data_IF_995316716312
#
_entry.id   IF_995316716312
#
_cell.length_a   1.000
_cell.length_b   1.000
_cell.length_c   1.000
_cell.angle_alpha   90.00
_cell.angle_beta   90.00
_cell.angle_gamma   90.00
#
_symmetry.space_group_name_H-M   'P 1'
#
loop_
_entity.id
_entity.type
_entity.pdbx_description
1 polymer ?
#
# COMPACT_ATOMS: atom_id res chain seq x y z
N UNK A 1 -8.03 8.46 2.64
CA UNK A 1 -8.82 8.93 4.06
C UNK A 1 -7.89 7.83 5.01
N UNK A 2 -8.08 6.77 5.16
CA UNK A 2 -7.03 6.02 6.00
C UNK A 2 -6.19 6.71 6.63
N UNK A 3 -5.08 6.57 6.12
CA UNK A 3 -4.03 7.50 5.94
C UNK A 3 -3.80 8.87 7.02
N UNK A 4 -5.10 9.33 6.46
CA UNK A 4 -5.22 11.18 7.51
C UNK A 4 -6.30 10.58 8.89
N UNK A 5 -7.00 9.17 8.81
CA UNK A 5 -7.38 9.05 10.42
C UNK A 5 -5.99 8.34 11.04
N UNK A 6 -5.29 7.65 10.21
CA UNK A 6 -4.06 6.89 11.04
C UNK A 6 -3.23 7.81 11.79
N UNK A 7 -3.06 9.03 10.84
CA UNK A 7 -2.08 10.62 11.22
C UNK A 7 -2.73 10.94 12.61
N UNK A 8 -4.12 10.96 12.69
CA UNK A 8 -4.90 11.98 13.46
C UNK A 8 -4.94 10.90 14.77
N UNK A 9 -5.18 9.69 14.42
CA UNK A 9 -5.80 8.97 15.92
C UNK A 9 -4.39 9.11 16.72
N UNK A 10 -2.75 9.08 15.92
CA UNK A 10 -2.02 9.22 16.96
C UNK A 10 -1.85 10.47 17.19
N UNK A 11 -2.37 11.93 17.29
CA UNK A 11 -1.46 13.11 17.29
C UNK A 11 -3.40 13.58 17.91
N UNK A 12 -4.38 13.55 17.47
CA UNK A 12 -5.63 14.42 17.82
C UNK A 12 -6.75 13.25 18.13
N UNK A 13 -6.61 12.10 18.74
CA UNK A 13 -7.57 11.35 19.07
C UNK A 13 -9.29 11.85 19.40
N UNK A 14 -8.97 12.61 20.41
CA UNK A 14 -10.41 13.25 21.50
C UNK A 14 -11.61 14.13 20.09
N UNK A 15 -10.35 14.95 19.24
CA UNK A 15 -10.76 15.69 17.69
C UNK A 15 -11.69 14.74 16.98
N UNK A 16 -10.62 13.97 16.58
CA UNK A 16 -11.39 12.90 15.21
C UNK A 16 -12.38 12.09 15.84
N UNK A 17 -12.28 11.38 16.89
CA UNK A 17 -13.44 10.87 17.36
C UNK A 17 -14.96 11.42 17.35
N UNK A 18 -14.62 12.49 18.05
CA UNK A 18 -16.04 13.63 17.63
C UNK A 18 -16.41 14.05 16.81
N UNK A 19 -15.30 14.08 15.52
CA UNK A 19 -15.55 14.72 14.10
C UNK A 19 -16.45 13.27 13.70
N UNK A 20 -15.97 12.19 14.09
CA UNK A 20 -16.70 10.66 13.28
C UNK A 20 -17.75 10.45 14.10
N UNK A 21 -18.21 10.80 14.99
CA UNK A 21 -19.34 11.04 15.99
C UNK A 21 -20.39 11.95 15.46
N UNK A 22 -20.05 12.94 15.25
CA UNK A 22 -20.88 13.93 14.23
C UNK A 22 -21.29 13.73 13.25
N UNK A 23 -20.61 13.12 12.29
CA UNK A 23 -20.96 12.76 11.00
C UNK A 23 -20.90 11.28 10.51
N UNK A 24 -21.27 10.32 11.57
CA UNK A 24 -21.88 9.10 11.82
C UNK A 24 -20.81 8.01 10.84
N UNK A 25 -19.72 8.35 10.91
CA UNK A 25 -18.40 7.44 10.01
C UNK A 25 -18.68 5.93 10.82
N UNK A 26 -18.65 5.15 9.75
CA UNK A 26 -18.04 5.42 8.39
C UNK A 26 -19.40 5.60 7.24
N UNK A 27 -20.61 5.77 8.01
CA UNK A 27 -21.44 5.69 6.71
C UNK A 27 -21.72 7.45 6.64
N UNK A 28 -21.51 8.46 6.13
CA UNK A 28 -21.24 9.78 6.24
C UNK A 28 -22.49 9.91 4.92
N UNK A 29 -23.66 10.93 4.97
CA UNK A 29 -24.66 11.10 3.93
C UNK A 29 -24.13 11.67 3.38
N UNK A 30 -24.30 11.88 2.07
CA UNK A 30 -23.37 12.68 0.79
C UNK A 30 -23.23 14.08 1.12
N UNK A 31 -24.23 14.99 1.19
CA UNK A 31 -24.47 16.38 1.38
C UNK A 31 -23.87 16.66 2.56
N UNK A 32 -23.20 15.99 3.65
CA UNK A 32 -22.18 16.01 4.23
C UNK A 32 -20.59 16.27 4.31
N UNK A 33 -20.35 15.09 2.95
CA UNK A 33 -18.93 14.74 2.37
C UNK A 33 -18.13 15.76 2.52
N UNK A 34 -18.58 17.18 2.43
CA UNK A 34 -17.60 18.45 1.74
C UNK A 34 -17.20 19.46 3.05
N UNK A 35 -18.15 19.25 3.80
CA UNK A 35 -18.52 19.53 5.26
C UNK A 35 -17.12 18.96 6.12
N UNK A 36 -17.70 17.49 6.33
CA UNK A 36 -16.72 16.44 6.76
C UNK A 36 -14.96 16.52 6.09
N UNK A 37 -14.94 16.47 5.43
CA UNK A 37 -13.26 16.89 4.61
C UNK A 37 -12.79 18.17 4.93
N UNK A 38 -14.12 19.44 4.87
CA UNK A 38 -13.14 20.59 5.35
C UNK A 38 -12.81 20.87 7.23
N UNK A 39 -13.38 19.94 8.10
CA UNK A 39 -13.65 20.03 9.12
C UNK A 39 -12.02 19.09 9.62
N UNK A 40 -12.22 17.88 8.60
CA UNK A 40 -10.76 17.21 9.19
C UNK A 40 -9.39 18.14 8.45
N UNK A 41 -9.59 18.94 7.32
CA UNK A 41 -8.72 20.20 6.93
C UNK A 41 -8.38 20.69 8.07
N UNK A 42 -9.66 21.43 8.70
CA UNK A 42 -9.48 22.65 9.74
C UNK A 42 -8.39 21.60 11.29
N UNK A 43 -8.68 20.68 11.58
CA UNK A 43 -8.04 19.72 12.12
C UNK A 43 -6.26 19.25 11.76
N UNK A 44 -6.17 19.45 10.46
CA UNK A 44 -4.54 19.22 10.45
C UNK A 44 -3.99 20.65 10.62
N UNK A 45 -4.66 22.01 11.07
CA UNK A 45 -3.93 23.05 11.58
C UNK A 45 -3.69 23.76 9.67
N UNK A 46 -2.86 24.86 10.39
CA UNK A 46 -2.61 26.10 9.05
C UNK A 46 -1.49 24.96 8.54
N UNK A 47 -1.69 25.57 6.97
CA UNK A 47 -0.86 25.00 5.88
C UNK A 47 0.70 25.48 6.43
N UNK A 48 0.96 26.64 7.07
CA UNK A 48 2.31 27.30 7.08
C UNK A 48 2.96 26.44 7.73
N UNK A 49 2.48 25.65 8.65
CA UNK A 49 2.92 24.67 10.19
C UNK A 49 2.71 23.51 9.81
N UNK A 50 2.38 22.98 9.01
CA UNK A 50 2.31 21.55 8.51
C UNK A 50 3.51 21.40 7.67
N UNK A 51 3.70 20.00 7.92
CA UNK A 51 5.36 19.04 7.91
C UNK A 51 4.53 18.81 6.72
N UNK A 52 5.68 18.00 5.69
CA UNK A 52 5.21 17.77 4.12
C UNK A 52 4.21 16.67 3.95
N UNK A 53 4.18 15.58 4.81
CA UNK A 53 3.33 14.74 5.44
C UNK A 53 1.86 15.35 5.74
N UNK A 54 1.89 16.49 5.87
CA UNK A 54 0.56 16.48 6.36
C UNK A 54 0.19 17.68 4.95
N UNK A 55 1.02 18.86 4.55
CA UNK A 55 0.73 19.13 3.48
C UNK A 55 -0.11 18.05 2.12
N UNK A 56 0.92 16.86 2.12
CA UNK A 56 0.21 15.93 1.15
C UNK A 56 -1.27 15.32 1.68
N UNK A 57 -2.00 14.81 2.69
CA UNK A 57 -2.68 14.75 3.65
C UNK A 57 -3.76 15.81 2.55
N UNK A 58 -3.18 17.35 3.54
CA UNK A 58 -4.53 18.21 3.15
C UNK A 58 -4.90 18.35 2.15
N UNK A 59 -3.71 18.26 0.53
CA UNK A 59 -4.37 18.15 -0.86
C UNK A 59 -4.81 17.57 -1.08
N UNK A 60 -5.39 16.23 -0.76
CA UNK A 60 -5.99 14.97 -0.94
C UNK A 60 -7.03 15.03 -0.18
N UNK A 61 -7.24 15.75 1.27
CA UNK A 61 -8.79 16.11 1.32
C UNK A 61 -9.64 16.89 0.98
N UNK A 62 -8.53 17.92 0.63
CA UNK A 62 -9.30 19.05 -0.44
C UNK A 62 -9.94 18.78 -1.83
N UNK A 63 -9.13 17.81 -2.21
CA UNK A 63 -9.79 17.23 -3.69
C UNK A 63 -10.47 16.29 -3.33
N UNK A 64 -11.04 15.15 -2.02
CA UNK A 64 -12.16 14.96 -1.74
C UNK A 64 -13.23 15.64 -1.44
N UNK A 65 -13.02 16.70 -0.73
CA UNK A 65 -13.84 17.50 -0.69
C UNK A 65 -14.80 18.29 -1.81
N UNK A 66 -14.15 18.22 -3.07
CA UNK A 66 -14.08 18.53 -4.20
C UNK A 66 -15.57 17.40 -5.03
N UNK A 67 -15.44 16.21 -4.42
CA UNK A 67 -16.04 15.47 -5.03
C UNK A 67 -17.27 14.94 -4.34
N UNK A 68 -18.31 14.76 -5.80
CA UNK A 68 -19.57 14.01 -5.06
C UNK A 68 -19.95 13.00 -4.35
N UNK A 69 -18.89 12.44 -4.43
CA UNK A 69 -19.23 10.87 -3.91
C UNK A 69 -17.70 10.63 -3.61
N UNK A 70 -17.73 9.75 -2.37
CA UNK A 70 -16.32 9.38 -1.79
C UNK A 70 -17.14 7.76 -1.23
N UNK A 71 -17.14 6.68 -2.61
CA UNK A 71 -17.92 5.39 -2.56
C UNK A 71 -17.75 4.68 -1.10
N UNK A 72 -16.04 4.60 -0.52
CA UNK A 72 -15.84 4.30 0.46
C UNK A 72 -15.93 4.97 1.97
N UNK A 73 -16.91 6.04 1.88
CA UNK A 73 -17.48 6.38 3.17
C UNK A 73 -19.40 6.12 3.12
N UNK A 74 -19.43 5.47 2.18
CA UNK A 74 -21.27 5.08 1.60
C UNK A 74 -21.18 3.22 1.92
N UNK A 75 -22.17 2.90 2.53
CA UNK A 75 -23.25 1.17 2.84
C UNK A 75 -21.41 1.02 3.03
N UNK A 76 -21.11 1.09 3.93
CA UNK A 76 -19.72 0.25 4.54
C UNK A 76 -20.51 -0.62 5.90
N UNK A 77 -20.05 -1.86 5.76
CA UNK A 77 -20.10 -2.81 7.23
C UNK A 77 -19.07 -2.17 8.34
N UNK A 78 -19.33 -2.11 9.33
CA UNK A 78 -19.04 -2.39 10.69
C UNK A 78 -17.44 -2.96 10.84
N UNK A 79 -16.22 -2.74 10.74
CA UNK A 79 -14.99 -3.55 10.99
C UNK A 79 -14.62 -4.34 9.64
N UNK A 80 -15.49 -3.71 8.97
CA UNK A 80 -14.79 -4.21 7.02
C UNK A 80 -14.36 -3.40 6.25
N UNK A 81 -13.25 -3.53 6.41
CA UNK A 81 -12.13 -2.48 5.85
C UNK A 81 -12.06 -2.55 4.15
N UNK A 82 -12.47 -4.15 4.20
CA UNK A 82 -12.50 -3.93 2.12
C UNK A 82 -13.48 -5.43 1.88
N UNK A 83 -14.48 -5.37 0.91
CA UNK A 83 -15.37 -6.32 0.90
C UNK A 83 -14.38 -7.92 0.34
N UNK A 84 -13.88 -7.45 -1.00
CA UNK A 84 -13.34 -8.57 -1.01
C UNK A 84 -11.94 -7.95 -1.95
N UNK A 85 -10.99 -8.77 -2.29
CA UNK A 85 -9.88 -8.50 -3.07
C UNK A 85 -9.41 -8.21 -4.25
N UNK A 86 -10.71 -8.35 -5.16
CA UNK A 86 -10.38 -8.40 -6.67
C UNK A 86 -9.97 -7.27 -7.23
N UNK A 87 -9.88 -6.10 -6.56
CA UNK A 87 -9.49 -5.46 -7.13
C UNK A 87 -7.64 -5.31 -7.26
N UNK A 88 -7.18 -5.95 -6.33
CA UNK A 88 -5.40 -6.30 -6.57
C UNK A 88 -5.07 -6.89 -8.23
N UNK A 89 -6.09 -8.23 -8.65
CA UNK A 89 -6.55 -8.59 -9.34
C UNK A 89 -6.76 -7.89 -10.87
N UNK A 90 -7.68 -7.00 -10.84
CA UNK A 90 -7.97 -6.32 -11.84
C UNK A 90 -7.25 -4.80 -11.94
N UNK A 91 -6.41 -4.62 -11.26
CA UNK A 91 -5.23 -3.63 -11.58
C UNK A 91 -4.41 -3.64 -12.41
N UNK A 92 -3.59 -4.70 -12.19
CA UNK A 92 -2.93 -5.49 -13.25
C UNK A 92 -3.22 -5.63 -14.67
N UNK A 93 -4.41 -5.82 -14.29
CA UNK A 93 -4.97 -6.60 -15.78
C UNK A 93 -5.38 -5.39 -16.92
N UNK A 94 -5.95 -3.94 -16.10
CA UNK A 94 -6.26 -2.85 -16.54
C UNK A 94 -5.17 -2.23 -17.31
N UNK A 95 -3.94 -2.38 -16.11
CA UNK A 95 -2.96 -1.46 -16.20
C UNK A 95 -1.88 -1.80 -17.85
N UNK A 96 -1.72 -3.28 -17.40
CA UNK A 96 -1.30 -3.90 -18.65
C UNK A 96 -2.05 -4.90 -19.27
N UNK A 97 -2.40 -4.26 -20.21
CA UNK A 97 -3.46 -4.91 -21.21
C UNK A 97 -3.08 -6.14 -22.17
N UNK A 98 -1.35 -5.46 -22.63
CA UNK A 98 -0.54 -6.26 -23.38
C UNK A 98 -0.10 -7.49 -22.62
N UNK A 99 0.03 -7.98 -21.09
CA UNK A 99 0.82 -8.66 -20.73
C UNK A 99 -0.33 -9.78 -20.74
N UNK A 100 0.48 -10.96 -20.50
CA UNK A 100 -0.38 -12.26 -19.92
C UNK A 100 -0.40 -12.08 -18.58
N UNK A 101 -1.53 -12.50 -17.79
CA UNK A 101 -1.89 -12.42 -16.55
C UNK A 101 -2.05 -13.63 -15.64
N UNK A 102 -1.07 -14.51 -14.98
CA UNK A 102 -1.22 -16.07 -14.46
C UNK A 102 -1.64 -15.46 -12.82
N UNK A 103 -2.51 -16.02 -12.44
CA UNK A 103 -2.89 -16.08 -10.89
C UNK A 103 -3.06 -17.06 -9.88
N UNK A 104 -2.79 -17.34 -8.75
CA UNK A 104 -2.98 -18.45 -7.96
C UNK A 104 -4.37 -18.45 -8.29
N UNK A 105 -5.17 -20.02 -8.15
CA UNK A 105 -6.57 -19.80 -7.90
C UNK A 105 -7.07 -19.59 -6.71
N UNK A 106 -8.36 -18.40 -6.62
CA UNK A 106 -8.81 -17.67 -5.07
C UNK A 106 -10.59 -17.83 -6.06
N UNK A 107 -10.82 -18.59 -5.49
CA UNK A 107 -12.67 -18.95 -5.82
C UNK A 107 -13.06 -17.53 -5.94
N UNK A 108 -13.31 -17.36 -4.70
CA UNK A 108 -13.96 -16.06 -4.38
C UNK A 108 -14.19 -14.76 -5.89
N UNK A 109 -12.66 -14.27 -5.63
CA UNK A 109 -12.07 -13.38 -7.12
C UNK A 109 -12.18 -13.96 -8.29
N UNK A 110 -12.26 -14.97 -8.42
CA UNK A 110 -12.24 -15.39 -10.01
C UNK A 110 -13.60 -15.19 -10.76
N UNK A 111 -14.39 -15.07 -9.56
CA UNK A 111 -16.03 -15.07 -10.55
C UNK A 111 -16.30 -13.67 -10.27
N UNK A 112 -15.55 -12.59 -9.46
CA UNK A 112 -16.13 -11.50 -9.40
C UNK A 112 -15.09 -10.40 -10.26
N UNK A 113 -13.61 -10.80 -10.87
CA UNK A 113 -13.17 -10.92 -12.01
C UNK A 113 -13.79 -11.35 -13.30
N UNK A 114 -14.39 -12.06 -13.68
CA UNK A 114 -14.72 -12.78 -14.47
C UNK A 114 -16.26 -12.05 -15.07
N UNK A 115 -16.76 -11.84 -13.58
CA UNK A 115 -18.04 -10.92 -13.70
C UNK A 115 -17.70 -9.35 -14.16
N UNK A 116 -16.69 -9.31 -14.18
CA UNK A 116 -16.33 -7.68 -14.15
C UNK A 116 -16.10 -6.60 -15.64
N UNK A 117 -15.19 -8.19 -16.18
CA UNK A 117 -14.51 -8.11 -17.79
C UNK A 117 -15.88 -8.58 -18.57
N UNK A 118 -16.78 -9.14 -18.17
CA UNK A 118 -17.74 -9.56 -19.19
C UNK A 118 -19.05 -8.50 -18.76
N UNK A 119 -18.49 -7.64 -18.18
CA UNK A 119 -19.53 -6.03 -18.48
C UNK A 119 -18.62 -5.08 -19.19
N UNK A 120 -18.00 -5.20 -19.89
CA UNK A 120 -17.31 -4.90 -21.18
C UNK A 120 -16.38 -3.46 -20.82
N UNK A 121 -15.99 -3.39 -19.49
CA UNK A 121 -14.92 -2.79 -19.31
C UNK A 121 -13.13 -2.29 -19.66
N UNK A 122 -13.25 -2.01 -21.13
CA UNK A 122 -12.03 -2.04 -21.53
C UNK A 122 -11.17 -3.42 -21.07
N UNK A 123 -11.82 -4.35 -20.39
CA UNK A 123 -10.38 -5.14 -19.94
C UNK A 123 -10.03 -6.61 -21.15
N UNK A 124 -8.97 -7.03 -20.76
CA UNK A 124 -8.87 -7.74 -22.02
C UNK A 124 -8.89 -9.17 -21.27
N UNK A 125 -9.29 -10.43 -21.85
CA UNK A 125 -9.30 -11.87 -21.11
C UNK A 125 -7.82 -12.84 -21.31
N UNK A 126 -6.42 -12.01 -21.02
CA UNK A 126 -5.49 -12.23 -20.85
C UNK A 126 -4.75 -12.43 -19.48
N UNK A 127 -5.74 -13.81 -19.21
CA UNK A 127 -5.56 -13.81 -17.79
C UNK A 127 -6.17 -15.04 -17.93
N UNK A 128 -5.46 -15.72 -16.67
CA UNK A 128 -5.57 -16.98 -16.33
C UNK A 128 -5.67 -17.38 -14.65
N UNK A 129 -6.39 -18.45 -14.05
CA UNK A 129 -6.26 -18.81 -12.89
C UNK A 129 -5.72 -20.31 -12.47
N UNK A 130 -4.47 -20.46 -11.88
CA UNK A 130 -3.66 -21.64 -12.04
C UNK A 130 -3.82 -22.24 -10.69
N UNK A 131 -3.80 -23.58 -10.48
CA UNK A 131 -3.37 -23.92 -8.88
C UNK A 131 -1.94 -23.96 -8.59
N UNK A 132 -1.56 -23.35 -7.70
CA UNK A 132 -0.04 -23.20 -7.58
C UNK A 132 0.79 -24.03 -7.76
N UNK A 133 0.76 -25.36 -7.29
CA UNK A 133 0.93 -26.89 -7.21
C UNK A 133 1.50 -26.80 -9.14
N UNK A 134 0.52 -26.78 -9.60
CA UNK A 134 1.24 -26.71 -11.23
C UNK A 134 1.49 -25.70 -11.85
N UNK A 135 2.13 -24.73 -11.56
CA UNK A 135 2.62 -23.21 -12.37
C UNK A 135 3.97 -23.09 -11.17
N UNK A 136 5.02 -23.02 -11.41
CA UNK A 136 6.46 -22.93 -10.93
C UNK A 136 6.38 -21.42 -10.91
N UNK A 137 5.80 -20.20 -11.89
CA UNK A 137 6.07 -19.02 -11.65
C UNK A 137 5.24 -18.65 -10.68
N UNK A 138 4.04 -19.02 -10.45
CA UNK A 138 3.51 -18.61 -9.55
C UNK A 138 3.74 -18.91 -7.89
N UNK A 139 4.50 -20.18 -7.90
CA UNK A 139 5.26 -20.88 -6.64
C UNK A 139 6.27 -19.98 -6.34
N UNK A 140 6.88 -19.61 -7.48
CA UNK A 140 7.86 -18.66 -6.96
C UNK A 140 7.24 -17.13 -6.62
N UNK A 141 6.37 -16.74 -7.37
CA UNK A 141 5.83 -15.79 -6.99
C UNK A 141 5.55 -15.24 -5.61
N UNK A 142 4.71 -16.67 -4.63
CA UNK A 142 4.41 -16.86 -3.49
C UNK A 142 5.58 -17.24 -2.30
N UNK A 143 6.73 -17.58 -2.98
CA UNK A 143 8.00 -17.52 -2.14
C UNK A 143 8.30 -15.70 -1.80
N UNK A 144 8.39 -15.20 -3.08
CA UNK A 144 9.18 -13.66 -3.12
C UNK A 144 8.25 -13.04 -2.26
N UNK A 145 6.91 -12.86 -2.47
CA UNK A 145 5.85 -12.10 -1.63
C UNK A 145 5.97 -12.38 -0.05
N UNK A 146 6.38 -13.91 0.31
CA UNK A 146 6.46 -14.65 1.55
C UNK A 146 7.85 -13.56 2.33
N UNK A 147 8.70 -13.79 1.36
CA UNK A 147 9.75 -12.98 1.92
C UNK A 147 9.93 -11.56 2.08
N UNK A 148 9.52 -11.05 1.05
CA UNK A 148 8.93 -9.37 1.06
C UNK A 148 8.00 -8.99 2.41
N UNK A 149 6.73 -9.74 2.12
CA UNK A 149 6.14 -9.80 3.58
C UNK A 149 6.78 -9.92 5.17
N UNK A 150 8.08 -10.43 4.56
CA UNK A 150 8.88 -11.08 6.27
C UNK A 150 9.57 -9.56 6.30
N UNK A 151 10.54 -8.93 5.24
CA UNK A 151 11.27 -8.08 5.34
C UNK A 151 10.22 -7.10 5.70
N UNK A 152 9.34 -6.70 5.41
CA UNK A 152 8.20 -5.35 5.62
C UNK A 152 8.18 -5.25 6.89
N UNK A 153 7.40 -6.64 7.29
CA UNK A 153 7.01 -6.89 8.85
C UNK A 153 8.38 -6.31 9.92
N UNK A 154 9.29 -6.94 9.79
CA UNK A 154 10.55 -6.72 10.27
C UNK A 154 10.92 -4.98 10.53
N UNK A 155 10.98 -4.06 9.18
CA UNK A 155 11.05 -2.95 8.86
C UNK A 155 10.23 -2.40 9.70
N UNK A 156 8.81 -2.52 9.83
CA UNK A 156 8.02 -1.88 10.40
C UNK A 156 7.88 -1.95 11.91
N UNK A 157 8.05 -3.03 12.21
CA UNK A 157 8.18 -3.49 13.55
C UNK A 157 9.39 -3.47 14.08
N UNK A 158 10.73 -2.77 14.07
CA UNK A 158 11.68 -3.03 14.67
C UNK A 158 12.04 -1.90 14.20
N UNK A 159 12.78 -1.06 15.88
CA UNK A 159 13.30 0.08 16.39
C UNK A 159 14.65 0.11 15.10
N UNK A 160 15.11 1.80 14.81
CA UNK A 160 16.20 2.15 13.98
C UNK A 160 17.34 1.87 14.89
N UNK A 161 17.27 2.30 15.80
CA UNK A 161 18.43 1.64 16.89
C UNK A 161 18.38 0.14 16.78
N UNK A 162 18.13 -0.68 16.73
CA UNK A 162 17.60 -2.63 16.65
C UNK A 162 18.20 -2.91 15.27
N UNK A 163 17.41 -2.38 14.31
CA UNK A 163 18.01 -2.21 13.06
C UNK A 163 20.03 -2.21 12.52
N UNK A 164 20.10 -1.36 13.37
CA UNK A 164 21.28 -1.05 12.91
C UNK A 164 22.20 -2.10 13.67
N UNK A 165 22.24 -2.43 14.54
CA UNK A 165 22.87 -3.52 15.76
C UNK A 165 22.30 -5.00 14.79
N UNK A 166 21.22 -4.78 14.13
CA UNK A 166 20.90 -6.49 13.47
C UNK A 166 21.49 -6.50 12.22
N UNK A 167 21.95 -5.30 11.53
CA UNK A 167 22.58 -5.06 10.22
C UNK A 167 24.27 -5.67 10.58
N UNK A 168 24.86 -4.92 11.49
CA UNK A 168 26.24 -5.11 11.88
C UNK A 168 26.16 -7.12 12.51
N UNK A 169 25.34 -7.63 12.76
CA UNK A 169 25.46 -8.97 13.20
C UNK A 169 25.42 -9.56 11.98
N UNK A 170 24.75 -9.27 10.37
CA UNK A 170 24.80 -9.64 9.62
C UNK A 170 26.33 -10.72 8.79
N UNK A 171 25.74 -11.96 8.49
CA UNK A 171 26.95 -12.34 7.59
C UNK A 171 27.04 -12.24 5.94
N UNK A 172 28.05 -12.28 5.92
CA UNK A 172 28.71 -11.72 4.25
C UNK A 172 27.46 -12.29 3.29
N UNK A 173 27.27 -13.47 3.62
CA UNK A 173 25.80 -14.28 2.58
C UNK A 173 24.85 -13.45 2.66
N UNK A 174 23.82 -13.18 4.27
CA UNK A 174 23.13 -12.46 4.08
C UNK A 174 23.20 -10.93 3.77
N UNK A 175 24.10 -10.15 3.93
CA UNK A 175 24.01 -9.13 3.26
C UNK A 175 23.97 -9.30 1.78
N UNK A 176 24.72 -9.91 1.15
CA UNK A 176 24.69 -10.01 0.09
C UNK A 176 23.60 -10.41 -0.99
N UNK A 177 22.41 -11.34 0.07
CA UNK A 177 21.17 -11.46 -0.58
C UNK A 177 20.43 -10.94 -0.35
N UNK A 178 20.16 -9.82 0.86
CA UNK A 178 19.62 -8.85 0.86
C UNK A 178 19.78 -7.60 -0.17
N UNK A 179 21.04 -7.65 -0.32
CA UNK A 179 21.28 -6.67 -1.98
C UNK A 179 21.36 -7.24 -2.93
N UNK A 180 20.56 -8.67 -2.88
CA UNK A 180 20.25 -9.05 -4.14
C UNK A 180 18.53 -8.86 -4.71
N UNK A 181 18.06 -8.80 -3.26
CA UNK A 181 16.38 -8.15 -3.38
C UNK A 181 16.24 -6.83 -3.71
N UNK A 182 17.33 -5.91 -3.56
CA UNK A 182 17.19 -4.64 -3.84
C UNK A 182 17.71 -4.31 -5.33
N UNK A 183 18.46 -5.06 -5.67
CA UNK A 183 18.78 -5.17 -7.11
C UNK A 183 17.91 -5.70 -7.91
N UNK A 184 17.48 -6.68 -7.87
CA UNK A 184 16.29 -7.08 -8.43
C UNK A 184 14.71 -6.17 -8.80
N UNK A 185 14.97 -5.56 -7.21
CA UNK A 185 13.43 -4.39 -7.46
C UNK A 185 14.21 -3.21 -7.73
N UNK A 186 15.10 -2.74 -7.95
CA UNK A 186 16.22 -1.36 -8.62
C UNK A 186 15.78 -1.65 -10.25
N UNK A 187 16.17 -3.32 -10.92
CA UNK A 187 16.02 -3.39 -12.22
C UNK A 187 14.57 -3.79 -12.77
N UNK A 188 13.65 -4.45 -11.89
CA UNK A 188 12.17 -4.71 -12.24
C UNK A 188 11.46 -2.87 -12.31
N UNK A 189 12.05 -2.13 -11.52
CA UNK A 189 11.26 -0.12 -11.50
C UNK A 189 12.14 0.47 -12.72
N UNK A 190 13.43 -0.33 -13.06
CA UNK A 190 13.84 0.36 -14.31
C UNK A 190 13.19 -0.09 -15.72
N UNK A 191 12.68 -1.50 -15.76
CA UNK A 191 12.16 -1.87 -16.59
C UNK A 191 10.49 -1.42 -16.41
N UNK A 192 10.04 -1.27 -15.97
CA UNK A 192 9.03 -0.80 -15.71
C UNK A 192 8.26 -0.01 -14.16
N UNK A 193 8.39 1.13 -13.80
CA UNK A 193 8.15 2.04 -13.23
C UNK A 193 7.08 1.53 -12.05
N UNK A 194 5.90 0.95 -12.81
CA UNK A 194 4.40 0.45 -12.24
C UNK A 194 5.16 -1.33 -11.57
N UNK A 195 5.66 -1.80 -12.24
CA UNK A 195 5.65 -3.09 -11.74
C UNK A 195 5.81 -3.15 -10.24
N UNK A 196 6.46 -2.09 -9.33
CA UNK A 196 6.86 -1.96 -8.02
C UNK A 196 5.38 -1.50 -7.41
N UNK A 197 4.25 -1.92 -7.69
CA UNK A 197 3.19 -1.38 -6.78
C UNK A 197 3.28 -1.78 -5.45
N UNK A 198 3.27 -1.14 -4.47
CA UNK A 198 3.03 -1.54 -2.73
C UNK A 198 1.77 -0.39 -2.23
N UNK A 199 1.85 -1.30 -1.11
CA UNK A 199 0.47 -0.71 -0.17
C UNK A 199 0.80 -0.72 0.82
N UNK A 200 1.27 0.29 1.65
CA UNK A 200 1.51 0.41 3.07
C UNK A 200 1.32 1.83 3.46
N UNK A 201 1.81 1.64 5.20
CA UNK A 201 1.05 3.14 5.98
C UNK A 201 2.51 4.00 5.34
N UNK A 202 1.66 5.19 5.44
CA UNK A 202 2.61 6.37 4.65
C UNK A 202 3.57 6.77 5.37
N UNK A 203 3.90 6.64 6.54
CA UNK A 203 5.01 6.70 7.61
C UNK A 203 5.96 5.84 7.51
N UNK A 204 5.73 4.94 6.58
CA UNK A 204 6.56 3.80 6.14
C UNK A 204 7.43 4.28 4.40
N UNK A 205 6.72 4.74 3.60
CA UNK A 205 7.35 5.84 2.74
C UNK A 205 9.11 6.07 2.78
N UNK A 206 10.18 5.16 1.89
CA UNK A 206 11.21 5.55 2.16
C UNK A 206 11.71 4.38 3.09
N UNK A 207 11.26 4.06 4.01
CA UNK A 207 11.44 3.13 5.14
C UNK A 207 12.70 2.12 4.80
N UNK A 208 12.18 1.14 3.61
CA UNK A 208 12.23 0.70 2.74
C UNK A 208 14.09 1.02 2.36
N UNK A 209 14.10 1.93 1.51
CA UNK A 209 15.06 2.59 0.41
C UNK A 209 16.21 2.96 1.77
N UNK A 210 15.70 3.70 3.04
CA UNK A 210 16.93 3.68 3.75
C UNK A 210 17.75 2.89 4.74
N UNK A 211 16.76 1.04 4.18
CA UNK A 211 17.37 0.31 4.97
C UNK A 211 17.91 -0.77 4.30
N UNK A 212 18.02 -0.47 2.78
CA UNK A 212 19.32 -1.06 1.93
C UNK A 212 20.21 -0.08 1.87
N UNK A 213 20.38 1.12 1.79
CA UNK A 213 20.92 1.90 1.78
C UNK A 213 21.87 1.70 2.92
N UNK A 214 21.26 1.69 4.16
CA UNK A 214 22.35 1.41 5.73
C UNK A 214 22.82 0.23 4.96
N UNK A 215 22.83 -1.01 4.53
CA UNK A 215 23.06 -2.40 4.39
C UNK A 215 24.34 -2.07 3.04
N UNK A 216 24.78 -1.35 2.51
CA UNK A 216 24.84 -0.67 1.00
C UNK A 216 26.52 -0.11 2.35
N UNK A 217 25.96 0.95 2.83
CA UNK A 217 27.24 1.67 3.25
C UNK A 217 27.89 0.66 3.89
N UNK A 218 27.33 -0.37 5.09
CA UNK A 218 27.75 -1.41 5.81
C UNK A 218 29.07 -2.28 4.45
N UNK A 219 28.39 -3.11 3.52
CA UNK A 219 29.51 -3.29 2.50
C UNK A 219 30.62 -2.46 2.13
N UNK A 220 30.62 -1.50 2.01
CA UNK A 220 31.61 -0.44 1.50
C UNK A 220 32.35 -0.30 3.14
N UNK A 221 32.51 0.08 4.12
CA UNK A 221 33.18 -0.12 5.28
C UNK A 221 33.74 -1.27 5.56
N UNK A 222 33.77 -2.19 5.11
CA UNK A 222 34.22 -3.75 5.37
C UNK A 222 35.28 -3.88 4.24
N UNK A 223 34.89 -3.40 3.15
CA UNK A 223 35.95 -3.54 2.03
C UNK A 223 37.11 -2.95 2.19
N UNK A 224 37.39 -1.83 2.97
CA UNK A 224 38.65 -0.88 3.02
C UNK A 224 38.68 -1.06 4.56
#
# INVERSE_FOLDING_TARGET
MKSVFYYMFKEKTDALQSLMFKYKYPNIQRENIKEFCNELLSLLGSRREMKENEKFLAGMLARAAESDELVFLHNNDDYVMQENYAEFYIDPIRKYQKSRHIFDEEIIVQDIVKKQIAKGENMTDNFKFVKSETDIFVQLSDVIAGILGKLFKYINSTSVNQRRRDIEDLSKIQVDNILLIDKLRTEANQENPGFLCSIGPFDGVGILDRFFETIKSRKENRVN
#
